data_IF_823680742717
#
_entry.id   IF_823680742717
#
_cell.length_a   1.000
_cell.length_b   1.000
_cell.length_c   1.000
_cell.angle_alpha   90.00
_cell.angle_beta   90.00
_cell.angle_gamma   90.00
#
_symmetry.space_group_name_H-M   'P 1'
#
loop_
_entity.id
_entity.type
_entity.pdbx_description
1 polymer ?
#
# COMPACT_ATOMS: atom_id res chain seq x y z
N UNK A 1 13.37 -13.10 2.36
CA UNK A 1 12.20 -12.34 1.70
C UNK A 1 11.36 -11.54 2.42
N UNK A 2 10.93 -10.35 2.51
CA UNK A 2 10.30 -9.49 3.56
C UNK A 2 8.67 -10.32 3.50
N UNK A 3 8.27 -10.00 4.89
CA UNK A 3 7.02 -10.47 5.40
C UNK A 3 6.13 -9.57 5.40
N UNK A 4 4.99 -9.94 5.50
CA UNK A 4 3.72 -8.99 5.25
C UNK A 4 3.69 -8.34 6.75
N UNK A 5 3.85 -8.98 7.68
CA UNK A 5 4.25 -7.94 8.82
C UNK A 5 5.09 -6.76 9.14
N UNK A 6 6.43 -7.05 8.29
CA UNK A 6 7.08 -5.86 8.14
C UNK A 6 6.68 -4.48 7.35
N UNK A 7 5.31 -5.26 6.53
CA UNK A 7 4.94 -3.73 5.78
C UNK A 7 3.94 -3.30 6.42
N UNK A 8 3.67 -3.62 7.62
CA UNK A 8 2.49 -2.73 8.67
C UNK A 8 3.05 -1.63 9.44
N UNK A 9 2.03 -0.55 9.37
CA UNK A 9 2.51 0.56 9.76
C UNK A 9 2.09 0.72 11.64
N UNK A 10 2.25 0.22 12.32
CA UNK A 10 1.35 0.47 13.68
C UNK A 10 0.44 1.64 13.83
N UNK A 11 1.10 2.80 13.31
CA UNK A 11 0.29 4.03 13.41
C UNK A 11 -0.60 4.27 12.37
N UNK A 12 -1.31 2.58 11.29
CA UNK A 12 -2.33 3.23 10.00
C UNK A 12 -3.34 3.33 10.84
N UNK A 13 -4.06 4.07 10.61
CA UNK A 13 -5.75 4.14 10.74
C UNK A 13 -6.36 3.45 9.97
N UNK A 14 -5.97 3.82 8.52
CA UNK A 14 -6.38 2.90 7.31
C UNK A 14 -5.48 2.76 6.61
N UNK A 15 -5.90 1.24 5.49
CA UNK A 15 -4.70 0.33 4.88
C UNK A 15 -6.10 0.57 3.61
N UNK A 16 -5.36 1.00 2.08
CA UNK A 16 -5.63 1.45 1.20
C UNK A 16 -5.71 0.05 0.39
N UNK A 17 -6.29 -0.82 -0.67
CA UNK A 17 -5.97 -1.51 -1.40
C UNK A 17 -6.68 -1.14 -3.20
N UNK A 18 -5.62 -1.17 -3.67
CA UNK A 18 -6.31 -0.71 -5.02
C UNK A 18 -5.33 -1.43 -6.02
N UNK A 19 -6.02 -2.51 -7.28
CA UNK A 19 -5.74 -2.76 -8.12
C UNK A 19 -5.88 -2.15 -9.69
N UNK A 20 -4.53 -2.74 -10.15
CA UNK A 20 -4.50 -1.45 -11.87
C UNK A 20 -3.97 -3.11 -12.36
N UNK A 21 -4.91 -3.10 -13.67
CA UNK A 21 -4.77 -3.95 -14.56
C UNK A 21 -4.37 -3.12 -15.81
N UNK A 22 -2.94 -3.78 -16.54
CA UNK A 22 -2.00 -2.78 -17.42
C UNK A 22 -1.91 -3.95 -18.18
N UNK A 23 -2.09 -5.19 -18.27
CA UNK A 23 -2.84 -6.17 -19.74
C UNK A 23 -1.04 -6.65 -19.89
N UNK A 24 0.38 -5.97 -19.95
CA UNK A 24 1.33 -6.70 -19.73
C UNK A 24 2.36 -6.49 -18.70
N UNK A 25 3.61 -6.90 -18.95
CA UNK A 25 4.31 -6.81 -17.97
C UNK A 25 5.45 -5.93 -17.85
N UNK A 26 5.44 -5.45 -19.33
CA UNK A 26 6.39 -4.05 -19.68
C UNK A 26 5.74 -2.77 -19.16
N UNK A 27 4.15 -2.88 -19.19
CA UNK A 27 3.58 -2.17 -18.86
C UNK A 27 3.22 -1.97 -17.24
N UNK A 28 2.81 -2.98 -16.86
CA UNK A 28 2.83 -3.04 -15.17
C UNK A 28 4.23 -2.49 -14.34
N UNK A 29 5.35 -2.90 -15.42
CA UNK A 29 6.79 -2.06 -14.51
C UNK A 29 6.82 -0.54 -15.12
N UNK A 30 6.92 -0.16 -16.11
CA UNK A 30 6.47 1.22 -16.36
C UNK A 30 5.54 2.00 -15.62
N UNK A 31 3.87 1.52 -15.04
CA UNK A 31 3.56 2.12 -14.53
C UNK A 31 3.86 2.20 -13.16
N UNK A 32 4.45 1.21 -12.39
CA UNK A 32 4.87 1.21 -11.02
C UNK A 32 6.35 2.02 -11.15
N UNK A 33 6.92 2.25 -11.63
CA UNK A 33 8.19 3.03 -12.05
C UNK A 33 7.55 4.58 -12.11
N UNK A 34 6.66 4.93 -13.01
CA UNK A 34 6.03 6.20 -12.91
C UNK A 34 5.44 6.63 -11.45
N UNK A 35 4.63 6.11 -10.89
CA UNK A 35 4.46 5.93 -9.50
C UNK A 35 5.21 6.56 -8.75
N UNK A 36 6.42 5.31 -8.94
CA UNK A 36 7.48 5.40 -7.50
C UNK A 36 8.12 6.92 -7.97
N UNK A 37 8.55 7.45 -9.08
CA UNK A 37 9.00 8.86 -9.87
C UNK A 37 8.18 9.68 -9.04
N UNK A 38 6.83 9.73 -9.37
CA UNK A 38 6.04 10.57 -8.80
C UNK A 38 6.02 11.36 -7.30
N UNK A 39 5.77 9.77 -6.62
CA UNK A 39 6.32 9.81 -5.10
C UNK A 39 7.50 9.98 -4.47
N UNK A 40 8.47 9.73 -5.32
CA UNK A 40 9.80 10.37 -4.79
C UNK A 40 9.85 11.83 -4.81
N UNK A 41 9.03 12.71 -6.54
CA UNK A 41 9.33 14.03 -6.38
C UNK A 41 8.94 14.98 -5.69
N UNK A 42 7.89 14.33 -5.02
CA UNK A 42 7.14 15.49 -3.75
C UNK A 42 7.27 15.19 -2.52
N UNK A 43 7.18 16.00 -1.31
CA UNK A 43 7.42 15.88 -0.67
C UNK A 43 6.05 15.02 0.07
N UNK A 44 6.26 13.67 1.04
CA UNK A 44 5.51 12.96 1.36
C UNK A 44 4.30 13.59 2.01
N UNK A 45 3.28 12.92 1.60
CA UNK A 45 1.78 13.51 2.02
C UNK A 45 1.50 13.76 3.47
N UNK A 46 1.32 14.41 4.20
CA UNK A 46 0.51 14.88 5.66
C UNK A 46 -0.33 13.48 6.00
N UNK A 47 0.33 12.68 6.91
CA UNK A 47 -0.40 11.47 7.27
C UNK A 47 -0.20 10.30 6.40
N UNK A 48 0.66 9.92 5.02
CA UNK A 48 0.84 8.72 4.38
C UNK A 48 1.94 8.23 5.25
N UNK A 49 1.99 6.87 5.60
CA UNK A 49 2.96 6.05 6.26
C UNK A 49 3.91 5.32 5.50
N UNK A 50 3.55 4.62 4.36
CA UNK A 50 3.63 3.93 3.45
C UNK A 50 3.10 3.84 2.62
N UNK A 51 3.54 3.49 1.28
CA UNK A 51 3.16 2.73 0.14
C UNK A 51 4.29 1.60 -0.41
N UNK A 52 3.26 0.09 -0.42
CA UNK A 52 4.03 -0.85 -1.38
C UNK A 52 3.40 -1.18 -2.78
N UNK A 53 4.24 -1.53 -4.00
CA UNK A 53 3.70 -1.78 -4.90
C UNK A 53 4.20 -3.32 -5.22
N UNK A 54 2.82 -4.13 -5.70
CA UNK A 54 2.99 -5.55 -5.53
C UNK A 54 2.81 -5.97 -7.08
N UNK A 55 3.73 -6.74 -7.66
CA UNK A 55 3.70 -7.42 -9.24
C UNK A 55 2.72 -8.32 -9.33
N UNK A 56 1.77 -8.66 -10.26
CA UNK A 56 0.95 -9.99 -10.42
C UNK A 56 2.18 -11.09 -10.98
N UNK A 57 2.14 -12.16 -10.53
CA UNK A 57 2.92 -13.16 -11.20
C UNK A 57 2.68 -13.57 -12.34
N UNK A 58 2.14 -13.20 -13.53
CA UNK A 58 1.52 -12.87 -14.44
C UNK A 58 1.91 -11.70 -15.54
N UNK A 59 2.59 -10.66 -14.91
CA UNK A 59 2.78 -9.53 -14.74
C UNK A 59 1.92 -8.88 -15.75
N UNK A 60 0.89 -9.05 -15.88
CA UNK A 60 -0.45 -8.19 -15.99
C UNK A 60 -1.17 -7.30 -15.32
N UNK A 61 -1.20 -6.95 -13.98
CA UNK A 61 -1.46 -6.06 -13.04
C UNK A 61 -0.31 -5.57 -11.79
N UNK A 62 -0.73 -5.08 -11.43
CA UNK A 62 -0.18 -4.40 -10.18
C UNK A 62 -1.31 -4.36 -8.86
N UNK A 63 -1.08 -4.52 -7.77
CA UNK A 63 -1.47 -4.23 -6.69
C UNK A 63 -0.81 -3.40 -5.91
N UNK A 64 -1.69 -2.23 -5.23
CA UNK A 64 -1.12 -0.88 -4.25
C UNK A 64 -1.61 -1.33 -3.05
N UNK A 65 -0.39 -1.35 -2.11
CA UNK A 65 -1.25 -1.17 -1.00
C UNK A 65 -0.35 -0.60 0.26
N UNK A 66 -1.42 0.64 0.14
CA UNK A 66 -0.96 1.81 1.37
C UNK A 66 -1.02 2.13 2.34
N UNK A 67 -0.43 2.91 3.48
CA UNK A 67 -1.12 2.69 4.93
C UNK A 67 -1.32 4.46 4.92
N UNK A 68 -2.18 5.26 5.60
CA UNK A 68 -2.46 6.20 6.32
C UNK A 68 -2.94 6.34 7.67
N UNK A 69 -2.10 7.66 8.24
CA UNK A 69 -3.36 7.54 9.49
C UNK A 69 -4.68 7.75 10.10
N UNK A 70 -5.04 7.74 8.73
CA UNK A 70 -6.58 7.99 8.89
C UNK A 70 -7.53 8.49 7.30
N UNK A 71 -8.35 7.85 7.18
CA UNK A 71 -9.05 8.24 5.95
C UNK A 71 -9.19 9.63 5.55
N UNK A 72 -9.73 10.29 6.29
CA UNK A 72 -9.38 11.96 6.03
C UNK A 72 -8.26 12.21 5.79
N UNK A 73 -7.35 11.97 6.30
CA UNK A 73 -5.70 12.26 5.86
C UNK A 73 -5.48 11.87 3.92
N UNK A 74 -5.92 10.72 3.93
CA UNK A 74 -6.03 9.91 2.64
C UNK A 74 -6.80 11.05 1.51
N UNK A 75 -8.42 11.32 2.19
CA UNK A 75 -9.55 11.88 1.33
C UNK A 75 -8.87 13.21 0.66
N UNK A 76 -8.24 14.13 1.84
CA UNK A 76 -7.74 15.43 1.84
C UNK A 76 -6.34 15.38 0.89
N UNK A 77 -5.36 14.32 1.10
CA UNK A 77 -4.82 14.16 -0.01
C UNK A 77 -5.32 14.19 -1.67
N UNK A 78 -5.71 13.27 -1.48
CA UNK A 78 -6.82 13.15 -3.05
C UNK A 78 -7.60 13.93 -3.41
N UNK A 79 -8.48 14.59 -2.94
CA UNK A 79 -8.96 15.56 -3.39
C UNK A 79 -8.20 16.43 -4.12
N UNK A 80 -6.70 16.67 -3.54
CA UNK A 80 -6.18 18.02 -4.05
C UNK A 80 -4.62 17.34 -5.09
N UNK A 81 -4.45 16.44 -4.78
CA UNK A 81 -3.50 15.96 -5.51
C UNK A 81 -3.17 14.39 -6.38
N UNK A 82 -4.31 13.91 -5.84
CA UNK A 82 -4.41 12.38 -6.41
C UNK A 82 -4.60 12.46 -8.38
N UNK A 83 -5.70 13.40 -8.90
CA UNK A 83 -5.49 13.41 -10.45
C UNK A 83 -4.29 13.90 -10.69
N UNK A 84 -3.33 14.92 -10.69
CA UNK A 84 -1.86 15.06 -10.98
C UNK A 84 -0.60 13.82 -11.18
N UNK A 85 -0.62 13.44 -9.68
CA UNK A 85 0.11 11.83 -9.58
C UNK A 85 -0.16 10.92 -10.44
N UNK A 86 -1.99 10.53 -10.98
CA UNK A 86 -2.17 9.67 -11.57
C UNK A 86 -2.34 9.83 -13.28
N UNK A 87 -2.48 11.47 -13.71
CA UNK A 87 -2.28 11.83 -14.96
C UNK A 87 -1.23 11.51 -15.88
N UNK A 88 -0.11 11.77 -15.28
CA UNK A 88 1.76 11.34 -15.60
C UNK A 88 1.80 9.57 -16.14
N UNK A 89 0.73 8.53 -15.57
CA UNK A 89 1.03 7.40 -15.41
C UNK A 89 0.15 6.62 -16.10
N UNK A 90 -1.47 7.55 -16.33
CA UNK A 90 -2.23 7.61 -17.56
C UNK A 90 -1.72 7.68 -18.95
N UNK A 91 -0.56 8.73 -18.93
CA UNK A 91 -0.20 9.47 -20.15
C UNK A 91 0.80 8.11 -20.70
N UNK A 92 1.73 7.71 -19.70
CA UNK A 92 2.74 7.29 -19.89
C UNK A 92 2.28 5.45 -19.97
N UNK A 93 1.17 4.97 -19.86
CA UNK A 93 0.58 3.85 -19.84
C UNK A 93 -1.41 3.79 -19.87
N UNK A 94 -1.37 4.43 -21.05
CA UNK A 94 -2.95 4.37 -20.91
C UNK A 94 -3.88 3.11 -21.19
N UNK A 95 -4.94 3.77 -20.91
CA UNK A 95 -6.02 2.55 -20.58
C UNK A 95 -5.95 1.32 -19.60
N UNK A 96 -5.23 2.05 -18.27
CA UNK A 96 -5.27 1.51 -16.92
C UNK A 96 -6.66 1.10 -16.80
N UNK A 97 -7.20 -0.30 -16.54
CA UNK A 97 -8.31 -0.72 -15.67
C UNK A 97 -8.26 -0.36 -14.31
N UNK A 98 -8.69 0.07 -13.32
CA UNK A 98 -8.56 0.57 -11.95
C UNK A 98 -10.21 0.29 -11.33
N UNK A 99 -10.37 -1.32 -11.16
CA UNK A 99 -11.65 -2.01 -10.34
C UNK A 99 -12.23 -0.91 -9.19
N UNK A 100 -11.02 -0.46 -8.68
CA UNK A 100 -11.78 0.56 -7.54
C UNK A 100 -10.45 0.74 -6.20
N UNK A 101 -11.00 1.02 -5.41
CA UNK A 101 -10.18 1.27 -4.07
C UNK A 101 -10.79 1.11 -2.99
N UNK A 102 -10.07 -0.07 -2.38
CA UNK A 102 -10.35 -0.56 -1.25
C UNK A 102 -10.03 0.32 0.07
N UNK A 103 -10.85 0.66 1.01
CA UNK A 103 -10.37 1.23 2.35
C UNK A 103 -10.67 -0.23 3.47
N UNK A 104 -9.55 -0.31 4.48
CA UNK A 104 -9.40 -1.25 5.38
C UNK A 104 -8.98 -0.61 6.66
N UNK A 105 -9.63 -1.41 7.49
CA UNK A 105 -8.20 -1.80 9.03
C UNK A 105 -7.98 -3.03 8.86
N UNK A 106 -6.82 -3.55 9.57
CA UNK A 106 -5.95 -4.34 10.05
C UNK A 106 -6.96 -4.96 11.08
N UNK A 107 -7.89 -6.25 11.06
CA UNK A 107 -8.36 -6.51 12.22
C UNK A 107 -7.49 -7.88 13.24
N UNK A 108 -6.29 -8.44 12.21
CA UNK A 108 -6.16 -9.34 13.11
C UNK A 108 -4.75 -10.02 12.28
N UNK A 109 -4.14 -10.66 12.33
CA UNK A 109 -3.07 -11.49 11.75
C UNK A 109 -2.93 -13.04 12.80
N UNK A 110 -2.95 -14.22 11.43
CA UNK A 110 -3.49 -15.03 11.78
C UNK A 110 -1.43 -15.62 11.35
N UNK A 111 -0.66 -16.05 11.76
CA UNK A 111 0.59 -17.10 11.78
C UNK A 111 0.65 -18.12 11.95
N UNK A 112 0.82 -18.83 11.05
CA UNK A 112 1.48 -20.22 11.02
C UNK A 112 2.16 -21.07 10.96
N UNK A 113 3.04 -20.22 10.14
CA UNK A 113 4.58 -20.44 10.40
C UNK A 113 5.53 -19.55 10.09
N UNK A 114 5.99 -18.58 11.04
CA UNK A 114 6.78 -18.01 11.83
C UNK A 114 8.14 -17.71 11.25
N UNK A 115 8.99 -18.94 10.76
CA UNK A 115 10.38 -19.09 10.33
C UNK A 115 10.42 -19.06 8.85
N UNK A 116 9.44 -19.58 8.37
CA UNK A 116 9.67 -19.86 7.04
C UNK A 116 9.40 -18.43 5.97
N UNK A 117 10.14 -17.94 5.13
CA UNK A 117 10.33 -17.47 4.22
C UNK A 117 8.95 -16.95 2.91
N UNK A 118 8.07 -15.94 3.46
CA UNK A 118 7.27 -15.71 1.95
C UNK A 118 7.37 -15.68 1.10
N UNK A 119 7.17 -16.22 -0.62
CA UNK A 119 7.44 -16.43 -1.18
C UNK A 119 6.71 -15.57 -2.50
N UNK A 120 5.13 -15.11 -2.05
CA UNK A 120 4.50 -14.76 -2.70
C UNK A 120 3.20 -14.30 -1.31
N UNK A 121 2.36 -13.02 -2.19
CA UNK A 121 1.08 -12.62 -1.33
C UNK A 121 0.24 -13.31 -2.29
N UNK A 122 -1.19 -13.31 -1.60
CA UNK A 122 -2.18 -13.75 -2.76
C UNK A 122 -2.98 -12.77 -1.66
N UNK A 123 -4.64 -11.63 -2.61
CA UNK A 123 -5.22 -11.21 -2.24
C UNK A 123 -6.70 -11.74 -2.35
N UNK A 124 -7.36 -12.26 -1.40
CA UNK A 124 -8.96 -12.18 -1.75
C UNK A 124 -9.94 -11.10 -0.58
N UNK A 125 -11.22 -11.21 -1.51
CA UNK A 125 -12.27 -10.80 -1.02
C UNK A 125 -13.36 -11.43 -0.78
N UNK A 126 -14.05 -11.49 0.50
CA UNK A 126 -15.36 -12.09 0.87
C UNK A 126 -15.70 -11.74 1.75
N UNK A 127 -17.03 -12.19 2.00
CA UNK A 127 -18.07 -11.72 3.24
C UNK A 127 -17.39 -11.75 4.52
N UNK A 128 -17.63 -11.21 5.47
CA UNK A 128 -16.91 -10.67 6.36
C UNK A 128 -17.47 -11.92 7.69
N UNK A 129 -18.33 -12.29 7.31
CA UNK A 129 -19.09 -14.02 8.08
C UNK A 129 -18.42 -14.95 7.98
N UNK A 130 -17.60 -15.19 7.09
CA UNK A 130 -17.01 -16.12 5.49
C UNK A 130 -15.43 -16.24 6.77
N UNK A 131 -14.99 -15.37 7.17
CA UNK A 131 -13.40 -15.20 7.48
C UNK A 131 -13.08 -16.60 8.21
N UNK A 132 -13.62 -16.40 9.10
CA UNK A 132 -13.53 -17.89 10.20
C UNK A 132 -12.83 -19.25 9.40
N UNK A 133 -13.99 -19.48 8.42
CA UNK A 133 -13.83 -20.58 7.57
C UNK A 133 -12.75 -20.57 6.70
N UNK A 134 -12.28 -19.25 6.32
CA UNK A 134 -11.52 -18.93 5.38
C UNK A 134 -9.52 -19.12 6.32
N UNK A 135 -9.53 -18.71 7.23
CA UNK A 135 -8.28 -19.03 8.19
C UNK A 135 -8.12 -20.16 8.05
N UNK A 136 -8.70 -21.79 8.19
CA UNK A 136 -8.06 -23.13 7.97
C UNK A 136 -6.70 -22.73 7.91
N UNK A 137 -5.63 -23.29 8.43
CA UNK A 137 -4.33 -23.82 7.81
C UNK A 137 -4.34 -24.54 6.60
N UNK A 138 -2.99 -24.33 5.75
CA UNK A 138 -2.84 -25.23 4.03
C UNK A 138 -1.75 -25.66 4.50
N UNK A 139 -1.08 -26.42 3.40
CA UNK A 139 0.57 -26.94 3.17
C UNK A 139 0.39 -25.67 2.54
N UNK A 140 1.52 -25.29 2.55
CA UNK A 140 2.11 -23.74 2.10
C UNK A 140 1.56 -22.40 2.60
N UNK A 141 0.76 -22.27 3.48
CA UNK A 141 0.18 -20.91 4.14
C UNK A 141 0.61 -20.44 4.88
N UNK A 142 1.68 -19.37 5.25
CA UNK A 142 2.37 -19.07 6.72
C UNK A 142 1.74 -18.19 7.36
N UNK A 143 0.84 -17.41 6.70
CA UNK A 143 0.20 -16.19 7.28
C UNK A 143 -1.00 -15.75 6.67
N UNK A 144 -2.17 -15.20 7.30
CA UNK A 144 -3.03 -14.80 6.63
C UNK A 144 -3.52 -12.92 7.82
N UNK A 145 -3.59 -12.06 7.09
CA UNK A 145 -3.49 -10.92 7.47
C UNK A 145 -5.08 -10.19 7.10
N UNK A 146 -6.16 -10.25 8.33
CA UNK A 146 -7.17 -9.77 7.83
C UNK A 146 -7.68 -8.39 8.04
N UNK A 147 -7.80 -7.93 6.46
CA UNK A 147 -8.22 -6.40 6.40
C UNK A 147 -9.85 -6.38 6.33
N UNK A 148 -10.46 -5.57 7.41
CA UNK A 148 -11.80 -5.42 7.12
C UNK A 148 -12.48 -4.22 6.43
N UNK A 149 -13.21 -4.12 5.71
CA UNK A 149 -13.79 -2.85 5.40
C UNK A 149 -14.76 -1.63 6.31
N UNK A 150 -14.78 -0.60 6.52
CA UNK A 150 -15.25 0.15 7.35
C UNK A 150 -16.28 -0.24 7.62
N UNK A 151 -17.79 -0.56 7.20
CA UNK A 151 -18.61 -1.50 7.07
C UNK A 151 -18.96 -2.95 7.76
N UNK A 152 -17.47 -3.54 7.64
CA UNK A 152 -17.43 -4.76 8.39
C UNK A 152 -18.21 -5.73 7.68
N UNK A 153 -18.55 -5.64 6.50
CA UNK A 153 -19.67 -6.31 5.60
C UNK A 153 -18.46 -7.37 5.16
N UNK A 154 -17.26 -6.76 4.49
CA UNK A 154 -16.50 -7.75 3.38
C UNK A 154 -15.41 -7.72 4.41
N UNK A 155 -14.12 -8.82 3.92
CA UNK A 155 -13.07 -9.14 4.45
C UNK A 155 -11.79 -8.76 2.73
N UNK A 156 -10.63 -8.37 3.06
CA UNK A 156 -9.70 -8.42 2.66
C UNK A 156 -8.74 -9.13 2.80
N UNK A 157 -8.71 -10.70 2.85
CA UNK A 157 -6.87 -11.12 2.83
C UNK A 157 -5.88 -11.39 2.20
N UNK A 158 -5.02 -10.81 2.95
CA UNK A 158 -3.61 -11.02 2.64
C UNK A 158 -2.74 -12.29 3.37
N UNK A 159 -2.67 -13.11 2.33
CA UNK A 159 -2.00 -14.48 2.65
C UNK A 159 -0.64 -14.75 2.20
N UNK A 160 0.10 -14.71 3.20
CA UNK A 160 1.69 -15.06 2.56
C UNK A 160 1.97 -16.79 2.20
N UNK A 161 2.58 -16.84 1.74
CA UNK A 161 2.68 -18.19 1.17
C UNK A 161 4.00 -18.73 0.69
N UNK A 162 4.40 -19.75 1.11
CA UNK A 162 5.85 -20.00 0.84
C UNK A 162 6.49 -21.00 -0.85
N UNK A 163 5.66 -20.97 -1.34
CA UNK A 163 5.87 -21.23 -2.90
C UNK A 163 4.34 -20.76 -3.70
N UNK A 164 4.54 -20.77 -4.92
CA UNK A 164 3.58 -21.01 -5.98
C UNK A 164 2.84 -21.99 -6.37
N UNK A 165 3.00 -22.90 -5.17
CA UNK A 165 2.36 -24.77 -5.93
C UNK A 165 0.99 -24.49 -5.05
N UNK A 166 0.25 -23.46 -4.20
CA UNK A 166 -0.82 -23.65 -3.85
C UNK A 166 -1.66 -21.67 -3.90
N UNK A 167 -1.80 -21.40 -5.28
CA UNK A 167 -2.79 -20.59 -5.52
C UNK A 167 -4.11 -20.89 -6.12
N UNK A 168 -4.73 -22.60 -6.29
CA UNK A 168 -5.54 -22.58 -6.97
C UNK A 168 -6.40 -23.23 -5.15
N UNK A 169 -7.21 -21.96 -4.80
CA UNK A 169 -8.31 -22.20 -3.62
C UNK A 169 -9.65 -22.16 -4.24
N UNK A 170 -10.02 -22.32 -5.64
CA UNK A 170 -11.02 -21.98 -6.54
C UNK A 170 -12.09 -22.86 -5.89
N UNK A 171 -13.16 -21.69 -5.43
CA UNK A 171 -14.78 -22.44 -5.11
C UNK A 171 -15.00 -23.00 -4.21
N UNK A 172 -14.49 -22.65 -3.04
CA UNK A 172 -15.34 -23.30 -1.38
C UNK A 172 -15.99 -22.02 -0.36
N UNK A 173 -15.78 -20.54 -0.57
CA UNK A 173 -15.84 -20.01 0.28
C UNK A 173 -16.67 -18.22 -0.86
N UNK A 174 -16.44 -18.63 -2.17
CA UNK A 174 -17.23 -17.33 -2.81
C UNK A 174 -16.63 -16.08 -2.97
N UNK A 175 -15.52 -16.20 -2.61
CA UNK A 175 -14.27 -14.77 -2.90
C UNK A 175 -13.84 -14.99 -4.06
N UNK A 176 -13.57 -13.82 -4.18
CA UNK A 176 -12.83 -13.09 -5.63
C UNK A 176 -11.14 -13.03 -5.00
N UNK A 177 -10.65 -14.14 -5.83
CA UNK A 177 -9.17 -13.71 -5.58
C UNK A 177 -8.40 -13.33 -6.63
N UNK A 178 -7.46 -12.57 -6.40
CA UNK A 178 -7.30 -12.04 -7.42
C UNK A 178 -5.45 -11.89 -7.70
N UNK A 179 -4.98 -13.07 -7.70
CA UNK A 179 -3.84 -13.62 -7.81
C UNK A 179 -2.57 -13.62 -7.18
N UNK A 180 -1.49 -14.37 -7.26
CA UNK A 180 0.12 -14.50 -6.39
C UNK A 180 0.51 -13.29 -7.17
N UNK A 181 0.98 -12.08 -6.13
CA UNK A 181 1.57 -11.36 -6.32
C UNK A 181 3.40 -11.40 -5.49
N UNK A 182 4.28 -10.83 -5.97
CA UNK A 182 5.05 -10.09 -5.44
C UNK A 182 5.45 -9.01 -4.86
N UNK A 183 6.80 -8.58 -3.44
CA UNK A 183 6.44 -7.40 -4.00
C UNK A 183 7.87 -6.62 -4.84
N UNK A 184 7.57 -5.64 -5.36
CA UNK A 184 7.93 -5.03 -6.14
C UNK A 184 8.65 -3.59 -5.82
N UNK A 185 8.05 -2.80 -5.15
CA UNK A 185 7.97 -1.14 -4.54
C UNK A 185 7.87 -1.31 -3.18
N UNK A 186 8.80 -0.92 -2.00
CA UNK A 186 8.66 -0.35 -0.98
C UNK A 186 8.92 0.73 -0.90
N UNK A 187 7.64 2.02 -0.16
CA UNK A 187 8.10 3.53 -0.17
C UNK A 187 7.23 3.56 1.18
N UNK A 188 8.47 4.10 2.69
CA UNK A 188 8.12 4.37 3.53
C UNK A 188 8.71 5.92 4.30
N UNK A 189 7.46 6.35 4.45
CA UNK A 189 7.50 7.72 5.08
C UNK A 189 8.03 8.16 6.36
N UNK A 190 9.27 8.55 6.65
CA UNK A 190 10.11 7.89 7.87
C UNK A 190 11.39 8.66 8.21
N UNK A 191 12.50 8.55 7.20
CA UNK A 191 13.67 9.39 7.63
C UNK A 191 14.05 10.51 6.85
N UNK A 192 13.18 11.33 7.46
CA UNK A 192 13.74 12.74 6.94
C UNK A 192 14.39 13.00 8.68
N UNK A 193 15.71 12.50 9.06
CA UNK A 193 16.11 13.68 10.23
C UNK A 193 15.86 15.23 9.70
N UNK A 194 14.81 15.94 10.52
CA UNK A 194 14.99 17.20 10.68
C UNK A 194 16.52 17.67 11.56
N UNK A 195 17.63 18.69 10.23
CA UNK A 195 18.55 18.63 10.32
C UNK A 195 18.36 19.93 11.65
N UNK A 196 18.93 19.65 12.62
CA UNK A 196 18.57 21.24 13.73
C UNK A 196 18.80 22.56 13.06
N UNK A 197 17.81 23.11 12.34
CA UNK A 197 17.76 24.80 12.19
C UNK A 197 19.32 25.01 12.96
N UNK A 198 20.56 25.45 12.05
CA UNK A 198 21.70 26.15 12.86
C UNK A 198 20.90 27.39 13.18
N UNK A 199 20.80 28.07 14.75
CA UNK A 199 20.85 29.30 15.05
C UNK A 199 21.84 30.23 14.06
N UNK A 200 21.96 30.42 13.09
CA UNK A 200 22.68 31.18 12.36
C UNK A 200 21.62 32.68 11.81
N UNK A 201 20.42 32.30 11.54
CA UNK A 201 19.25 34.09 10.74
C UNK A 201 18.75 34.18 11.88
N UNK A 202 19.12 34.46 12.97
CA UNK A 202 18.26 35.56 14.16
C UNK A 202 19.50 36.49 14.36
N UNK A 203 20.54 36.77 13.85
CA UNK A 203 21.59 37.89 14.36
C UNK A 203 21.33 38.71 12.87
N UNK A 204 20.13 39.14 12.12
CA UNK A 204 20.68 40.42 10.93
C UNK A 204 18.96 40.87 10.96
N UNK A 205 18.50 41.51 11.93
CA UNK A 205 17.82 42.52 12.59
C UNK A 205 18.45 43.99 12.81
N UNK A 206 18.74 44.47 12.08
CA UNK A 206 19.46 46.21 12.07
C UNK A 206 18.09 46.86 12.96
N UNK A 207 18.40 47.48 13.89
CA UNK A 207 17.77 48.51 14.37
C UNK A 207 18.07 50.30 13.62
N UNK A 208 17.72 50.75 12.38
CA UNK A 208 17.59 51.86 12.13
C UNK A 208 16.68 52.69 12.69
N UNK A 209 17.06 53.64 13.60
CA UNK A 209 15.75 54.73 13.93
C UNK A 209 17.20 55.82 14.89
N UNK A 210 17.09 57.19 15.09
CA UNK A 210 17.42 57.96 15.95
C UNK A 210 18.08 59.08 15.41
N UNK A 211 17.01 59.88 14.66
CA UNK A 211 17.70 61.18 14.06
C UNK A 211 17.20 62.27 15.30
N UNK A 212 17.84 63.87 15.42
CA UNK A 212 17.55 64.68 16.19
C UNK A 212 17.88 64.41 17.49
N UNK A 213 18.66 65.75 18.36
CA UNK A 213 18.92 66.87 18.34
C UNK A 213 20.07 67.58 18.86
#
# INVERSE_FOLDING_TARGET
>A
MTRFTDLLQPAAGTALMSRWLTGTAARSRAAAAAVSEEWAAAPSPPGRLSQHILLSLDGTGLLFYAQWTSDDAHLTWARAHRDNVVSRVDTLVPAIQRPGLHRTRLARSVIHDPDRPAELFTVTTLAAHDVDAALVPRPGLLATHVHLTPDRRHAHLVREWADAASPDDNTRIGGHDTGPYTLLHALVDGTRRELPRTEAESAMCIPEQGQHV
#
